data_IF_930528246196
#
_entry.id   IF_930528246196
#
_cell.length_a   1.000
_cell.length_b   1.000
_cell.length_c   1.000
_cell.angle_alpha   90.00
_cell.angle_beta   90.00
_cell.angle_gamma   90.00
#
_symmetry.space_group_name_H-M   'P 1'
#
loop_
_entity.id
_entity.type
_entity.pdbx_description
1 polymer ?
#
# COMPACT_ATOMS: atom_id res chain seq x y z
N UNK A 1 7.39 0.44 -16.83
CA UNK A 1 8.01 2.25 -16.15
C UNK A 1 9.52 2.43 -16.30
N UNK A 2 9.69 2.83 -16.54
CA UNK A 2 11.65 3.59 -16.77
C UNK A 2 11.84 4.17 -15.60
N UNK A 3 13.05 3.61 -14.84
CA UNK A 3 13.42 3.31 -13.63
C UNK A 3 13.04 5.19 -13.39
N UNK A 4 13.53 6.15 -13.79
CA UNK A 4 13.42 7.42 -12.84
C UNK A 4 11.98 7.84 -12.89
N UNK A 5 10.90 7.16 -13.76
CA UNK A 5 9.24 7.16 -13.39
C UNK A 5 9.26 6.40 -12.26
N UNK A 6 9.69 5.21 -12.62
CA UNK A 6 9.30 4.10 -10.89
C UNK A 6 9.65 4.96 -9.63
N UNK A 7 11.00 5.97 -9.55
CA UNK A 7 11.29 6.66 -8.32
C UNK A 7 10.47 7.46 -7.76
N UNK A 8 10.08 8.31 -9.07
CA UNK A 8 8.82 9.50 -8.98
C UNK A 8 7.63 8.64 -8.41
N UNK A 9 6.94 7.75 -8.77
CA UNK A 9 6.04 6.78 -8.38
C UNK A 9 6.12 6.28 -6.70
N UNK A 10 7.19 5.84 -6.48
CA UNK A 10 7.51 5.70 -5.67
C UNK A 10 7.31 6.80 -4.30
N UNK A 11 7.99 8.29 -4.59
CA UNK A 11 7.51 9.31 -3.72
C UNK A 11 6.06 9.79 -3.84
N UNK A 12 5.55 9.23 -4.67
CA UNK A 12 4.13 9.89 -4.86
C UNK A 12 3.14 9.36 -3.83
N UNK A 13 3.81 7.90 -4.10
CA UNK A 13 2.96 6.71 -3.16
C UNK A 13 2.67 7.34 -1.79
N UNK A 14 3.90 7.81 -1.57
CA UNK A 14 3.97 8.42 0.02
C UNK A 14 3.36 9.52 0.63
N UNK A 15 2.73 9.95 -0.26
CA UNK A 15 1.51 11.14 0.05
C UNK A 15 1.83 12.13 0.08
N UNK A 16 1.06 13.13 0.94
CA UNK A 16 0.81 14.66 1.02
C UNK A 16 2.43 14.15 2.50
N UNK A 17 2.45 13.29 3.38
CA UNK A 17 3.22 13.07 4.64
C UNK A 17 4.96 13.06 3.56
N UNK A 18 5.27 12.68 2.66
CA UNK A 18 6.24 12.47 2.00
C UNK A 18 7.20 11.43 2.25
N UNK A 19 8.19 11.34 1.31
CA UNK A 19 9.15 9.88 1.57
C UNK A 19 11.02 10.53 2.14
N UNK A 20 11.05 9.58 3.46
CA UNK A 20 12.47 9.93 3.86
C UNK A 20 13.20 9.38 2.82
N UNK A 21 14.81 9.85 2.68
CA UNK A 21 16.11 9.01 1.53
C UNK A 21 15.59 7.70 1.78
N UNK A 22 16.54 7.33 3.12
CA UNK A 22 16.39 5.66 3.57
C UNK A 22 15.03 5.02 3.11
N UNK A 23 14.07 5.36 3.19
CA UNK A 23 12.68 4.87 3.03
C UNK A 23 12.36 4.80 1.33
N UNK A 24 13.00 5.39 0.53
CA UNK A 24 13.51 5.57 -0.87
C UNK A 24 13.67 4.16 -1.23
N UNK A 25 14.90 4.09 -0.67
CA UNK A 25 16.27 3.20 -1.14
C UNK A 25 15.16 1.37 -0.39
N UNK A 26 14.60 1.90 0.96
CA UNK A 26 13.67 0.39 1.06
C UNK A 26 12.96 0.11 0.43
N UNK A 27 11.57 1.05 -0.19
CA UNK A 27 10.73 0.98 -1.40
C UNK A 27 10.98 0.28 -2.67
N UNK A 28 12.18 1.29 -3.03
CA UNK A 28 12.80 0.47 -4.34
C UNK A 28 13.60 -0.63 -4.44
N UNK A 29 14.02 -1.08 -3.13
CA UNK A 29 14.57 -2.40 -2.78
C UNK A 29 13.05 -3.78 -2.86
N UNK A 30 12.35 -3.12 -3.06
CA UNK A 30 11.16 -4.28 -3.18
C UNK A 30 10.18 -4.04 -3.51
N UNK A 31 10.31 -3.31 -4.89
CA UNK A 31 9.17 -2.52 -5.41
C UNK A 31 8.94 -4.23 -6.53
N UNK A 32 7.74 -4.45 -6.71
CA UNK A 32 7.77 -5.35 -8.13
C UNK A 32 7.10 -4.44 -8.96
N UNK A 33 7.00 -4.80 -10.43
CA UNK A 33 8.43 -6.02 -10.87
C UNK A 33 9.73 -4.99 -10.07
N UNK A 34 10.50 -6.01 -10.03
CA UNK A 34 11.93 -5.76 -9.42
C UNK A 34 12.47 -4.18 -9.83
N UNK A 35 13.09 -3.10 -9.08
CA UNK A 35 13.54 -2.27 -9.74
C UNK A 35 14.55 -2.45 -10.86
N UNK A 36 14.90 -2.15 -12.17
CA UNK A 36 15.84 -2.58 -12.84
C UNK A 36 17.18 -1.90 -12.91
N UNK A 37 17.31 -1.01 -11.75
CA UNK A 37 18.94 -0.63 -11.44
C UNK A 37 19.43 -1.02 -10.05
N UNK A 38 20.43 -1.44 -10.01
CA UNK A 38 21.03 -1.57 -8.41
C UNK A 38 21.02 -0.61 -7.76
N UNK A 39 21.00 -0.80 -6.51
CA UNK A 39 21.00 0.37 -5.68
C UNK A 39 22.71 0.61 -5.04
N UNK A 40 23.18 0.59 -5.71
CA UNK A 40 24.79 1.36 -5.63
C UNK A 40 24.76 2.56 -5.28
N UNK A 41 25.85 3.46 -4.69
CA UNK A 41 26.08 4.38 -4.38
C UNK A 41 26.20 5.43 -5.61
N UNK A 42 26.68 4.97 -6.90
CA UNK A 42 26.61 5.67 -8.16
C UNK A 42 25.30 5.72 -8.20
N UNK A 43 24.32 4.80 -8.33
CA UNK A 43 22.61 4.58 -9.05
C UNK A 43 21.99 5.45 -8.13
N UNK A 44 22.66 5.53 -6.69
CA UNK A 44 21.56 6.64 -5.54
C UNK A 44 21.74 8.09 -5.87
N UNK A 45 23.24 8.15 -5.98
CA UNK A 45 23.80 9.54 -6.33
C UNK A 45 22.80 9.95 -7.86
N UNK A 46 22.96 9.37 -8.51
CA UNK A 46 22.26 9.48 -10.51
C UNK A 46 20.75 9.84 -9.54
N UNK A 47 20.15 8.92 -9.18
CA UNK A 47 18.37 8.90 -8.61
C UNK A 47 18.43 10.19 -7.89
N UNK A 48 19.27 10.46 -6.88
CA UNK A 48 18.78 11.99 -6.25
C UNK A 48 19.16 13.46 -7.10
N UNK A 49 20.59 13.35 -7.89
CA UNK A 49 20.26 14.06 -8.95
C UNK A 49 18.87 14.35 -9.73
N UNK A 50 18.53 13.56 -9.91
CA UNK A 50 16.77 13.25 -10.98
C UNK A 50 16.08 13.89 -10.24
N UNK A 51 16.16 13.57 -8.81
CA UNK A 51 14.51 14.03 -7.88
C UNK A 51 15.29 15.27 -7.75
N UNK A 52 16.45 16.13 -7.40
CA UNK A 52 16.55 17.54 -6.99
C UNK A 52 16.32 18.16 -8.50
N UNK A 53 16.70 17.68 -9.75
CA UNK A 53 15.85 18.44 -11.07
C UNK A 53 14.45 18.45 -11.11
N UNK A 54 13.97 17.81 -10.77
CA UNK A 54 12.27 17.10 -11.11
C UNK A 54 11.43 18.56 -10.01
N UNK A 55 11.08 19.28 -11.55
CA UNK A 55 10.35 20.25 -11.02
C UNK A 55 8.89 20.12 -10.05
N UNK A 56 8.37 18.73 -10.32
CA UNK A 56 7.33 18.28 -9.78
C UNK A 56 7.60 17.77 -8.39
N UNK A 57 8.65 18.01 -8.15
CA UNK A 57 9.08 17.24 -6.30
C UNK A 57 9.14 18.62 -5.50
N UNK A 58 8.88 18.77 -4.41
CA UNK A 58 9.47 19.63 -3.24
C UNK A 58 9.95 18.78 -2.03
N UNK A 59 10.96 19.47 -1.68
CA UNK A 59 11.85 19.12 -0.50
C UNK A 59 11.36 19.85 0.76
N UNK A 60 10.81 19.00 2.12
CA UNK A 60 10.61 19.78 2.79
C UNK A 60 11.79 19.03 4.14
N UNK A 61 12.03 19.97 5.11
CA UNK A 61 12.62 19.72 6.26
C UNK A 61 11.32 19.68 7.62
N UNK A 62 11.31 18.63 8.28
CA UNK A 62 10.11 18.31 9.22
C UNK A 62 10.99 18.58 10.53
N UNK A 63 9.91 18.96 11.67
CA UNK A 63 10.49 19.58 12.72
C UNK A 63 11.38 18.24 13.67
N UNK A 64 11.06 17.32 13.27
CA UNK A 64 11.59 15.94 13.89
C UNK A 64 11.81 14.87 13.23
N UNK A 65 13.11 14.25 13.25
CA UNK A 65 13.53 13.11 12.36
C UNK A 65 12.01 11.63 12.60
N UNK A 66 12.05 11.57 11.49
CA UNK A 66 11.09 10.53 11.12
C UNK A 66 11.95 8.73 11.10
N UNK A 67 11.39 7.85 11.68
CA UNK A 67 12.16 6.50 11.56
C UNK A 67 11.91 5.82 9.98
N UNK A 68 12.91 5.28 9.63
CA UNK A 68 12.38 4.61 8.43
C UNK A 68 11.49 3.80 7.93
N UNK A 69 10.38 3.75 7.11
CA UNK A 69 9.55 2.68 7.17
C UNK A 69 10.22 1.14 7.65
N UNK A 70 9.30 0.61 8.12
CA UNK A 70 9.15 -0.90 8.43
C UNK A 70 8.08 -1.51 7.31
N UNK A 71 8.70 -2.53 6.29
CA UNK A 71 8.00 -3.14 5.18
C UNK A 71 7.29 -4.45 6.03
N UNK A 72 6.06 -4.02 6.19
CA UNK A 72 5.36 -5.22 7.31
C UNK A 72 4.56 -6.12 6.13
N UNK A 73 5.26 -8.02 6.33
CA UNK A 73 4.18 -8.45 5.69
C UNK A 73 3.69 -8.79 6.62
N UNK A 74 1.86 -9.05 6.39
CA UNK A 74 0.55 -9.15 6.70
C UNK A 74 0.68 -10.70 7.01
N UNK A 75 1.33 -11.11 6.69
CA UNK A 75 1.33 -12.64 6.71
C UNK A 75 2.57 -13.61 7.42
N UNK A 76 3.47 -12.34 8.40
CA UNK A 76 4.36 -12.95 9.60
C UNK A 76 3.91 -12.33 10.72
N UNK A 77 4.96 -12.91 11.84
CA UNK A 77 3.93 -13.07 13.14
C UNK A 77 4.97 -11.76 13.74
N UNK A 78 4.81 -10.43 13.15
CA UNK A 78 5.92 -9.24 13.71
C UNK A 78 5.07 -8.39 14.20
N UNK A 79 5.27 -7.55 15.34
CA UNK A 79 4.63 -6.45 15.25
C UNK A 79 5.07 -5.78 14.61
N UNK A 80 3.75 -4.96 13.38
CA UNK A 80 3.88 -3.38 13.35
C UNK A 80 3.18 -2.27 13.55
N UNK A 81 4.29 -1.34 13.34
CA UNK A 81 3.85 -0.27 14.09
C UNK A 81 3.75 0.94 13.51
N UNK A 82 2.95 1.28 12.83
CA UNK A 82 2.22 2.52 11.98
C UNK A 82 3.25 3.62 12.49
N UNK A 83 3.87 3.93 10.97
CA UNK A 83 4.83 5.49 11.52
C UNK A 83 3.93 6.53 10.93
N UNK A 84 2.73 6.42 10.32
CA UNK A 84 2.13 7.61 9.34
C UNK A 84 0.46 8.13 10.06
N UNK A 85 0.48 8.46 11.36
CA UNK A 85 -0.54 8.81 11.71
C UNK A 85 -1.14 9.92 11.02
N UNK A 86 -2.49 9.12 10.60
CA UNK A 86 -3.45 9.49 9.59
C UNK A 86 -4.04 10.99 10.47
N UNK A 87 -4.02 12.19 9.26
CA UNK A 87 -4.15 13.79 9.69
C UNK A 87 -4.68 14.13 8.39
N UNK A 88 -6.20 14.40 8.18
CA UNK A 88 -6.39 15.39 7.01
C UNK A 88 -6.27 16.54 7.47
N UNK A 89 -5.02 17.46 6.85
CA UNK A 89 -5.45 18.79 6.64
C UNK A 89 -6.81 19.43 6.38
N UNK A 90 -7.28 20.23 7.46
CA UNK A 90 -8.63 21.27 7.22
C UNK A 90 -7.78 22.00 5.94
N UNK A 91 -9.00 22.50 4.91
CA UNK A 91 -9.63 23.20 3.73
C UNK A 91 -8.36 24.01 3.70
N UNK A 92 -6.74 23.33 2.78
CA UNK A 92 -6.53 24.27 2.02
C UNK A 92 -6.76 25.26 0.89
N UNK A 93 -6.69 26.53 1.67
CA UNK A 93 -6.69 27.72 0.66
C UNK A 93 -5.98 27.37 -1.05
N UNK A 94 -5.08 26.66 -1.17
CA UNK A 94 -4.31 25.92 -1.91
C UNK A 94 -4.96 25.03 -2.32
N UNK A 95 -6.57 24.49 -2.63
CA UNK A 95 -6.83 22.73 -2.83
C UNK A 95 -5.92 22.07 -2.58
N UNK A 96 -4.66 21.77 -1.78
CA UNK A 96 -3.95 20.57 -1.65
C UNK A 96 -4.95 19.73 -0.83
N UNK A 97 -4.86 18.14 -1.16
CA UNK A 97 -5.31 16.86 -0.82
C UNK A 97 -4.40 15.82 0.37
N UNK A 98 -4.91 15.28 1.30
CA UNK A 98 -3.75 14.29 1.68
C UNK A 98 -3.76 14.40 3.43
N UNK A 99 -2.84 13.20 3.55
CA UNK A 99 -2.65 13.20 5.43
C UNK A 99 -1.49 13.80 5.57
N UNK A 100 -0.99 14.56 5.85
CA UNK A 100 0.29 15.17 6.70
C UNK A 100 0.36 15.42 8.14
N UNK A 101 0.97 15.26 9.01
CA UNK A 101 0.97 15.17 10.80
C UNK A 101 1.41 16.42 10.62
N UNK A 102 2.98 17.28 10.49
CA UNK A 102 3.46 18.12 9.93
C UNK A 102 3.32 19.38 8.59
N UNK A 103 2.02 19.35 8.36
CA UNK A 103 1.84 20.24 7.51
C UNK A 103 1.95 21.48 7.54
N UNK A 104 1.87 22.16 8.53
CA UNK A 104 2.47 23.44 8.81
C UNK A 104 3.69 23.65 9.50
N UNK A 105 4.32 22.68 10.05
CA UNK A 105 5.20 22.97 11.10
C UNK A 105 6.57 22.78 9.67
N UNK A 106 6.26 21.69 8.96
CA UNK A 106 7.10 21.72 7.90
C UNK A 106 7.72 22.57 7.63
N UNK A 107 9.11 22.45 6.73
CA UNK A 107 10.01 23.81 5.98
C UNK A 107 10.04 23.56 4.67
N UNK A 108 9.64 24.36 4.08
CA UNK A 108 10.18 23.76 2.52
C UNK A 108 11.18 24.63 1.95
N UNK A 109 12.45 23.88 1.76
CA UNK A 109 13.90 23.68 1.30
C UNK A 109 14.52 23.66 -0.48
N UNK A 110 13.06 23.56 -0.87
CA UNK A 110 13.45 23.08 -2.21
C UNK A 110 14.71 23.78 -2.46
N UNK A 111 14.61 25.17 -2.45
CA UNK A 111 15.77 26.07 -3.22
C UNK A 111 16.74 25.83 -2.71
N UNK A 112 16.96 25.23 -1.63
CA UNK A 112 18.05 24.96 -0.51
C UNK A 112 18.91 24.22 -1.02
N UNK A 113 18.10 23.07 -1.50
CA UNK A 113 18.27 21.58 -2.08
C UNK A 113 18.99 21.85 -3.48
N UNK A 114 18.25 22.50 -4.13
CA UNK A 114 18.49 22.95 -5.71
C UNK A 114 19.76 23.86 -6.47
N UNK A 115 20.21 24.33 -4.86
CA UNK A 115 21.11 25.39 -4.65
C UNK A 115 22.48 25.00 -4.50
N UNK A 116 22.55 23.59 -3.20
CA UNK A 116 23.53 23.23 -2.15
C UNK A 116 22.79 22.10 -1.78
N UNK A 117 24.00 21.47 -1.75
CA UNK A 117 23.42 19.63 -1.03
C UNK A 117 23.81 19.83 0.99
N UNK A 118 22.58 19.69 1.68
CA UNK A 118 23.39 19.97 3.00
C UNK A 118 22.29 18.60 3.61
N UNK A 119 23.14 18.01 4.25
CA UNK A 119 22.43 16.99 4.91
C UNK A 119 21.90 16.79 6.12
N UNK A 120 20.68 16.75 5.59
CA UNK A 120 19.11 16.94 6.57
C UNK A 120 18.60 15.64 7.24
N UNK A 121 19.42 14.41 6.55
CA UNK A 121 19.48 13.11 7.47
C UNK A 121 18.12 12.85 7.20
N UNK A 122 17.50 12.38 8.22
CA UNK A 122 15.93 11.93 8.59
C UNK A 122 14.97 12.97 9.09
N UNK A 123 15.21 14.11 8.82
CA UNK A 123 13.99 15.28 8.25
C UNK A 123 13.67 15.64 7.10
N UNK A 124 14.77 15.28 5.92
CA UNK A 124 14.49 15.35 4.44
C UNK A 124 13.47 14.53 4.23
N UNK A 125 12.42 15.48 4.13
CA UNK A 125 11.41 14.19 2.68
C UNK A 125 10.93 14.94 1.59
N UNK A 126 10.85 14.31 0.84
CA UNK A 126 10.57 14.68 -0.87
C UNK A 126 8.69 14.39 -1.04
N UNK A 127 8.38 15.66 -1.44
CA UNK A 127 6.58 15.33 -1.51
C UNK A 127 6.09 15.48 -3.11
N UNK A 128 5.62 14.88 -3.48
CA UNK A 128 5.37 14.99 -4.88
C UNK A 128 4.39 15.97 -5.33
N UNK A 129 3.76 16.59 -6.18
CA UNK A 129 3.41 17.71 -6.66
C UNK A 129 1.53 16.73 -5.93
N UNK A 130 0.67 17.78 -6.01
CA UNK A 130 -1.02 17.27 -5.83
C UNK A 130 -1.37 16.19 -7.46
N UNK A 131 -0.76 16.92 -8.67
CA UNK A 131 -1.26 15.84 -9.55
C UNK A 131 -0.51 14.79 -9.99
N UNK A 132 1.01 14.82 -9.28
CA UNK A 132 1.72 13.64 -9.76
C UNK A 132 1.05 12.60 -8.62
N UNK A 133 0.77 12.93 -7.18
CA UNK A 133 0.31 12.21 -6.24
C UNK A 133 -0.83 11.26 -6.91
N UNK A 134 -1.64 12.27 -6.87
CA UNK A 134 -3.19 11.75 -7.63
C UNK A 134 -3.26 11.04 -8.59
N UNK A 135 -2.35 11.33 -9.94
CA UNK A 135 -2.22 10.22 -11.27
C UNK A 135 -1.57 9.02 -10.28
N UNK A 136 -0.67 9.34 -9.50
CA UNK A 136 -0.53 7.87 -9.44
C UNK A 136 -1.20 7.33 -8.25
N UNK A 137 -2.41 7.39 -7.49
CA UNK A 137 -3.33 6.81 -6.97
C UNK A 137 -4.15 6.39 -7.88
N UNK A 138 -4.78 6.89 -8.86
CA UNK A 138 -6.12 6.81 -9.88
C UNK A 138 -5.34 5.65 -10.82
N UNK A 139 -4.27 5.76 -11.45
CA UNK A 139 -3.45 5.29 -12.36
C UNK A 139 -3.93 5.96 -14.19
N UNK A 140 -2.97 5.51 -14.84
CA UNK A 140 -3.08 5.81 -16.15
C UNK A 140 -4.09 6.21 -16.91
N UNK A 141 -5.55 4.82 -16.68
CA UNK A 141 -6.29 4.79 -17.23
C UNK A 141 -7.62 5.70 -16.64
N UNK A 142 -7.37 6.30 -15.55
CA UNK A 142 -8.90 7.08 -14.74
C UNK A 142 -8.37 8.77 -15.71
N UNK A 143 -9.46 8.81 -15.53
CA UNK A 143 -9.62 10.51 -15.86
C UNK A 143 -8.89 11.74 -15.14
N UNK A 144 -8.14 12.18 -15.26
CA UNK A 144 -7.35 13.40 -14.39
C UNK A 144 -7.77 14.41 -13.98
N UNK A 145 -9.11 14.67 -14.21
CA UNK A 145 -9.66 15.82 -13.88
C UNK A 145 -10.88 15.26 -13.00
N UNK A 146 -11.01 13.74 -12.29
CA UNK A 146 -11.93 13.08 -11.13
C UNK A 146 -11.62 14.16 -9.79
N UNK A 147 -12.93 14.41 -9.42
CA UNK A 147 -12.87 15.24 -8.17
C UNK A 147 -13.43 14.03 -7.27
N UNK A 148 -12.84 14.19 -5.77
CA UNK A 148 -13.30 13.58 -4.80
C UNK A 148 -12.84 14.38 -3.35
N UNK A 149 -13.34 13.97 -2.50
CA UNK A 149 -13.64 14.56 -0.88
C UNK A 149 -12.20 14.48 -0.80
N UNK A 150 -12.09 15.48 0.32
CA UNK A 150 -10.38 15.54 1.01
C UNK A 150 -10.28 13.97 1.81
N UNK A 151 -11.77 13.62 2.63
CA UNK A 151 -11.67 12.39 3.01
C UNK A 151 -11.31 11.51 2.57
N UNK A 152 -11.93 11.37 1.12
CA UNK A 152 -11.82 9.94 0.27
C UNK A 152 -10.66 9.55 -0.27
N UNK A 153 -10.00 11.13 -1.05
CA UNK A 153 -8.37 10.97 -1.02
C UNK A 153 -7.40 10.88 0.21
N UNK A 154 -8.10 10.83 1.23
CA UNK A 154 -6.96 9.95 2.39
C UNK A 154 -6.89 9.34 2.65
N UNK A 155 -8.63 8.42 2.25
CA UNK A 155 -8.59 6.96 2.04
C UNK A 155 -7.88 6.19 0.95
N UNK A 156 -7.80 6.85 -0.55
CA UNK A 156 -6.93 6.53 -1.03
C UNK A 156 -5.47 6.54 -1.08
N UNK A 157 -5.05 7.63 -0.64
CA UNK A 157 -3.82 7.79 -0.58
C UNK A 157 -3.16 6.77 0.37
N UNK A 158 -3.73 6.27 1.78
CA UNK A 158 -3.40 5.61 2.84
C UNK A 158 -3.16 3.93 2.32
N UNK A 159 -4.70 3.81 1.37
CA UNK A 159 -4.68 2.52 0.43
C UNK A 159 -3.40 2.45 -0.44
N UNK A 160 -3.03 3.45 -1.42
CA UNK A 160 -2.27 3.47 -2.11
C UNK A 160 -0.23 3.76 -1.28
N UNK A 161 -0.08 3.99 -0.43
CA UNK A 161 0.65 3.59 0.37
C UNK A 161 0.94 2.18 0.61
N UNK A 162 0.23 1.31 1.14
CA UNK A 162 0.34 0.28 1.33
C UNK A 162 0.62 -1.20 0.01
N UNK A 163 0.98 -0.30 -0.97
CA UNK A 163 1.05 -0.89 -2.35
C UNK A 163 0.35 -2.34 -2.50
N UNK A 164 0.84 -3.20 -2.71
CA UNK A 164 0.68 -4.50 -3.00
C UNK A 164 0.16 -5.30 -1.76
N UNK A 165 0.31 -4.67 -0.66
CA UNK A 165 0.29 -5.04 0.59
C UNK A 165 -1.46 -5.12 1.11
N UNK A 166 -1.89 -3.60 0.67
CA UNK A 166 -3.30 -3.63 0.92
C UNK A 166 -3.43 -2.60 2.14
N UNK A 167 -4.73 -2.08 2.54
CA UNK A 167 -5.07 -1.54 3.22
C UNK A 167 -6.53 -2.47 4.30
N UNK A 168 -6.01 -3.08 5.64
CA UNK A 168 -7.69 -3.77 6.09
C UNK A 168 -8.64 -2.48 6.27
N UNK A 169 -9.76 -2.67 6.16
CA UNK A 169 -10.27 -2.03 6.36
C UNK A 169 -10.82 -1.78 8.15
N UNK A 170 -10.42 -2.89 8.85
CA UNK A 170 -10.05 -2.71 10.31
C UNK A 170 -9.27 -1.71 10.41
N UNK A 171 -8.19 -1.53 10.38
CA UNK A 171 -7.31 -0.67 10.12
C UNK A 171 -7.40 0.86 10.09
N UNK A 172 -8.01 1.21 9.28
CA UNK A 172 -8.99 2.64 8.52
C UNK A 172 -9.71 2.18 9.33
N UNK A 173 -10.59 1.70 10.18
CA UNK A 173 -12.06 2.13 10.98
C UNK A 173 -10.77 2.61 12.72
N UNK A 174 -9.83 2.15 12.95
CA UNK A 174 -9.14 2.76 14.06
C UNK A 174 -8.43 3.95 14.25
N UNK A 175 -8.19 4.56 13.03
CA UNK A 175 -7.69 5.78 12.73
C UNK A 175 -8.74 6.99 12.56
N UNK A 176 -8.86 7.63 11.40
CA UNK A 176 -9.49 8.70 10.85
C UNK A 176 -11.04 8.80 11.01
N UNK A 177 -11.11 7.48 11.11
CA UNK A 177 -12.76 6.69 10.74
C UNK A 177 -13.19 5.90 12.29
N UNK A 178 -12.57 6.33 13.61
CA UNK A 178 -12.91 5.37 14.49
C UNK A 178 -14.02 5.60 15.39
N UNK A 179 -14.67 6.90 14.73
CA UNK A 179 -16.56 7.60 15.52
C UNK A 179 -17.35 6.41 14.39
N UNK A 180 -17.38 6.04 13.29
CA UNK A 180 -18.43 5.55 12.72
C UNK A 180 -18.09 4.65 11.50
N UNK A 181 -18.50 3.24 11.35
CA UNK A 181 -18.09 2.33 10.88
C UNK A 181 -18.51 2.98 9.09
N UNK A 182 -20.30 3.51 9.87
CA UNK A 182 -21.11 3.74 8.19
C UNK A 182 -20.35 4.89 7.46
N UNK A 183 -19.02 6.09 8.21
CA UNK A 183 -18.69 6.98 7.41
C UNK A 183 -17.68 6.15 6.17
N UNK A 184 -16.54 5.17 6.41
CA UNK A 184 -16.25 4.56 5.52
C UNK A 184 -16.67 4.05 4.09
N UNK A 185 -17.82 3.36 5.07
CA UNK A 185 -18.33 2.80 3.76
C UNK A 185 -18.97 3.64 2.34
N UNK A 186 -19.30 5.23 2.94
CA UNK A 186 -19.56 6.06 2.25
C UNK A 186 -18.16 7.05 1.41
N UNK A 187 -17.05 6.50 2.35
CA UNK A 187 -15.59 7.27 1.48
C UNK A 187 -14.95 6.55 0.83
N UNK A 188 -15.61 5.41 0.73
CA UNK A 188 -14.95 4.28 -0.56
C UNK A 188 -15.68 3.94 -1.45
N UNK A 189 -17.03 4.04 -1.23
CA UNK A 189 -18.22 3.51 -2.46
C UNK A 189 -18.19 5.05 -3.70
N UNK A 190 -17.49 6.39 -3.70
CA UNK A 190 -16.57 6.72 -4.81
C UNK A 190 -15.48 6.25 -5.17
N UNK A 191 -14.84 5.57 -4.62
CA UNK A 191 -13.41 5.36 -5.22
C UNK A 191 -13.55 3.97 -5.41
N UNK A 192 -14.77 3.24 -5.00
CA UNK A 192 -15.21 1.25 -6.19
C UNK A 192 -16.07 1.90 -7.64
N UNK A 193 -16.86 2.97 -7.25
CA UNK A 193 -17.14 3.64 -8.72
C UNK A 193 -16.41 3.94 -9.71
N UNK A 194 -15.67 4.49 -9.32
CA UNK A 194 -14.71 4.75 -10.06
C UNK A 194 -13.89 3.64 -10.56
N UNK A 195 -13.66 3.01 -10.14
CA UNK A 195 -12.57 1.99 -10.38
C UNK A 195 -11.16 2.11 -9.37
N UNK A 196 -10.86 2.78 -8.42
CA UNK A 196 -9.88 3.22 -7.88
C UNK A 196 -9.49 2.15 -7.16
N UNK A 197 -10.21 1.61 -6.72
CA UNK A 197 -9.43 0.21 -5.40
C UNK A 197 -10.34 -0.91 -5.83
N UNK A 198 -9.97 -2.05 -5.54
CA UNK A 198 -10.53 -3.19 -5.64
C UNK A 198 -10.47 -3.71 -3.51
N UNK A 199 -12.02 -4.92 -3.43
CA UNK A 199 -12.33 -5.25 -2.56
C UNK A 199 -11.93 -6.55 -2.31
N UNK A 200 -11.34 -6.91 -1.01
CA UNK A 200 -11.33 -8.53 -0.87
C UNK A 200 -11.82 -8.61 0.35
N UNK A 201 -12.66 -9.68 0.20
CA UNK A 201 -12.93 -10.90 1.77
C UNK A 201 -11.74 -10.85 2.44
N UNK A 202 -11.45 -10.50 3.55
CA UNK A 202 -9.96 -11.11 4.26
C UNK A 202 -10.44 -11.73 5.66
N UNK A 203 -9.79 -12.77 6.61
CA UNK A 203 -10.13 -13.39 7.66
C UNK A 203 -8.48 -12.62 8.38
N UNK A 204 -8.54 -12.26 9.77
CA UNK A 204 -7.40 -12.61 10.52
C UNK A 204 -7.69 -13.19 11.82
N UNK A 205 -6.56 -13.88 11.94
CA UNK A 205 -6.21 -14.31 13.01
C UNK A 205 -6.33 -13.80 14.48
N UNK A 206 -6.90 -13.61 15.24
CA UNK A 206 -6.06 -12.44 16.50
C UNK A 206 -5.35 -13.39 17.56
N UNK A 207 -4.42 -12.56 18.42
CA UNK A 207 -3.79 -13.51 19.49
C UNK A 207 -4.41 -13.98 19.96
N UNK A 208 -5.56 -13.71 20.40
CA UNK A 208 -6.53 -14.53 21.25
C UNK A 208 -7.00 -16.05 20.78
N UNK A 209 -6.89 -16.28 19.52
CA UNK A 209 -7.21 -17.00 18.39
C UNK A 209 -8.64 -16.79 17.99
N UNK A 210 -8.55 -15.81 17.49
CA UNK A 210 -10.46 -15.62 17.04
C UNK A 210 -9.93 -15.15 15.99
N UNK A 211 -10.96 -15.60 14.81
CA UNK A 211 -11.39 -14.99 13.33
C UNK A 211 -11.78 -13.88 13.43
N UNK A 212 -11.19 -13.03 12.77
CA UNK A 212 -12.17 -11.75 12.10
C UNK A 212 -12.16 -11.83 10.92
N UNK A 213 -13.07 -11.69 10.60
CA UNK A 213 -13.68 -11.01 8.84
C UNK A 213 -13.22 -9.55 8.69
N UNK A 214 -12.52 -9.46 7.47
CA UNK A 214 -12.85 -7.62 7.55
C UNK A 214 -12.43 -7.50 5.51
N UNK A 215 -12.18 -6.88 5.40
CA UNK A 215 -11.96 -6.18 3.78
C UNK A 215 -10.71 -5.78 3.82
N UNK A 216 -9.80 -6.38 2.38
CA UNK A 216 -8.70 -6.21 2.18
C UNK A 216 -8.87 -5.23 1.16
N UNK A 217 -8.52 -3.78 1.03
CA UNK A 217 -8.36 -2.22 0.51
C UNK A 217 -7.52 -2.71 -0.69
N UNK A 218 -6.96 -2.54 -1.72
CA UNK A 218 -6.07 -2.32 -2.97
C UNK A 218 -6.17 -1.35 -3.64
N UNK A 219 -5.18 -0.67 -4.43
CA UNK A 219 -5.42 -0.28 -5.49
C UNK A 219 -5.41 -0.82 -6.60
N UNK A 220 -6.33 -0.59 -7.36
CA UNK A 220 -6.67 -1.55 -8.81
C UNK A 220 -5.25 -1.72 -9.51
N UNK A 221 -4.28 -0.89 -9.65
CA UNK A 221 -3.45 -0.96 -10.27
C UNK A 221 -2.12 -2.13 -9.71
N UNK A 222 -2.60 -2.32 -8.29
CA UNK A 222 -1.66 -3.38 -7.44
C UNK A 222 -2.94 -4.61 -6.65
N UNK A 223 -3.49 -4.52 -7.59
CA UNK A 223 -4.58 -5.60 -7.19
C UNK A 223 -3.82 -7.04 -7.47
N UNK A 224 -4.02 -8.00 -6.63
CA UNK A 224 -3.90 -9.18 -6.69
C UNK A 224 -4.37 -9.97 -5.83
N UNK A 225 -5.19 -11.18 -6.66
CA UNK A 225 -6.16 -11.72 -6.50
C UNK A 225 -5.62 -12.51 -5.12
N UNK A 226 -5.82 -12.62 -3.93
CA UNK A 226 -5.21 -13.07 -2.86
C UNK A 226 -6.91 -14.35 -2.13
N UNK A 227 -6.01 -15.43 -2.56
CA UNK A 227 -6.85 -16.70 -2.65
C UNK A 227 -6.60 -17.02 -0.73
N UNK A 228 -7.44 -17.42 -0.31
CA UNK A 228 -7.10 -18.17 1.27
C UNK A 228 -6.47 -19.58 0.84
N UNK A 229 -6.15 -20.25 1.75
CA UNK A 229 -6.12 -21.58 1.72
C UNK A 229 -7.16 -22.38 1.54
N UNK A 230 -8.42 -22.15 2.16
CA UNK A 230 -9.61 -22.68 2.26
C UNK A 230 -10.36 -22.25 0.48
N UNK A 231 -9.78 -21.25 0.05
CA UNK A 231 -10.30 -20.89 -1.47
C UNK A 231 -9.46 -21.66 -2.65
N UNK A 232 -8.17 -22.40 -2.19
CA UNK A 232 -7.52 -23.29 -3.48
C UNK A 232 -8.09 -24.54 -3.08
N UNK A 233 -8.09 -24.72 -1.65
CA UNK A 233 -8.33 -26.49 -1.22
C UNK A 233 -9.90 -26.87 -1.82
N UNK A 234 -10.41 -25.48 -1.68
CA UNK A 234 -12.49 -25.68 -2.37
C UNK A 234 -12.01 -25.86 -3.71
N UNK A 235 -11.17 -25.18 -4.48
CA UNK A 235 -11.16 -25.06 -6.23
C UNK A 235 -10.43 -26.74 -6.39
N UNK A 236 -9.48 -27.02 -5.67
CA UNK A 236 -8.85 -28.74 -5.99
C UNK A 236 -10.52 -29.86 -5.05
N UNK A 237 -10.93 -29.53 -4.57
CA UNK A 237 -12.21 -30.52 -4.25
C UNK A 237 -13.20 -30.19 -5.77
N UNK A 238 -13.40 -29.26 -5.73
CA UNK A 238 -14.22 -28.71 -6.64
C UNK A 238 -13.47 -30.12 -8.13
N UNK A 239 -12.11 -29.54 -8.36
CA UNK A 239 -11.80 -29.76 -9.41
C UNK A 239 -11.82 -31.52 -9.59
N UNK A 240 -11.66 -32.15 -8.22
CA UNK A 240 -11.59 -33.62 -8.05
C UNK A 240 -12.84 -33.91 -8.30
N UNK A 241 -14.05 -33.29 -7.35
CA UNK A 241 -15.34 -33.77 -7.54
C UNK A 241 -15.75 -33.92 -9.06
N UNK A 242 -15.37 -33.13 -10.06
CA UNK A 242 -15.76 -33.14 -10.83
C UNK A 242 -15.03 -34.60 -12.40
N UNK A 243 -14.28 -35.18 -11.49
CA UNK A 243 -13.74 -36.15 -12.14
C UNK A 243 -14.82 -37.67 -12.15
N UNK A 244 -15.44 -37.63 -10.85
CA UNK A 244 -16.90 -38.75 -10.85
C UNK A 244 -18.25 -37.83 -11.61
N UNK A 245 -19.13 -39.35 -11.60
CA UNK A 245 -20.38 -39.34 -12.19
C UNK A 245 -21.31 -38.51 -10.96
N UNK A 246 -21.98 -37.61 -11.11
CA UNK A 246 -22.86 -36.66 -10.45
C UNK A 246 -21.85 -36.14 -9.45
N UNK A 247 -20.55 -35.46 -9.61
CA UNK A 247 -20.03 -34.72 -9.01
C UNK A 247 -20.04 -34.84 -7.09
N UNK A 248 -20.21 -36.00 -7.13
CA UNK A 248 -20.12 -36.60 -5.39
C UNK A 248 -19.00 -38.16 -5.14
N UNK A 249 -18.50 -37.85 -3.97
CA UNK A 249 -17.95 -39.02 -3.24
C UNK A 249 -17.97 -38.88 -1.75
N UNK A 250 -17.18 -40.15 -1.05
CA UNK A 250 -17.29 -40.65 0.12
C UNK A 250 -15.88 -39.35 0.60
N UNK A 251 -16.42 -38.88 1.48
CA UNK A 251 -15.36 -38.12 2.49
C UNK A 251 -13.71 -39.03 2.62
N UNK A 252 -14.11 -40.47 2.66
CA UNK A 252 -12.46 -41.18 3.15
C UNK A 252 -11.82 -41.12 1.45
N UNK A 253 -12.92 -41.54 0.33
CA UNK A 253 -12.10 -41.26 -0.59
C UNK A 253 -11.63 -40.65 -0.92
N UNK A 254 -11.61 -38.94 -1.20
CA UNK A 254 -11.33 -37.63 -1.31
C UNK A 254 -9.77 -37.71 0.07
N UNK A 255 -10.29 -38.12 1.29
CA UNK A 255 -9.19 -38.08 2.31
C UNK A 255 -7.58 -38.97 1.51
N UNK A 256 -8.08 -40.04 1.10
CA UNK A 256 -7.73 -41.21 0.36
C UNK A 256 -6.52 -40.29 -0.68
N UNK A 257 -7.49 -39.52 -1.19
CA UNK A 257 -6.51 -39.05 -2.27
C UNK A 257 -5.59 -37.94 -2.09
N UNK A 258 -6.42 -36.93 -0.81
CA UNK A 258 -5.39 -35.90 -0.67
C UNK A 258 -3.98 -37.02 0.52
N UNK A 259 -3.91 -37.84 0.58
CA UNK A 259 -2.72 -38.73 1.58
C UNK A 259 -1.99 -38.38 0.52
N UNK A 260 -2.01 -39.09 -0.89
CA UNK A 260 -1.23 -39.72 -2.03
C UNK A 260 -0.79 -38.53 -2.80
N UNK A 261 -1.25 -36.74 -2.54
CA UNK A 261 -0.94 -35.78 -2.84
C UNK A 261 -0.09 -35.23 -2.21
N UNK A 262 1.20 -35.45 -1.86
CA UNK A 262 2.52 -34.97 -0.73
C UNK A 262 2.34 -33.04 -0.84
N UNK A 263 2.13 -32.40 -2.21
CA UNK A 263 2.08 -30.99 -2.03
C UNK A 263 0.48 -30.56 -1.15
N UNK A 264 -0.49 -31.09 -1.56
CA UNK A 264 -1.42 -30.99 -0.34
C UNK A 264 -1.67 -31.34 1.07
N UNK A 265 -0.79 -32.21 1.19
CA UNK A 265 -0.73 -32.52 2.78
C UNK A 265 0.10 -31.45 3.41
N UNK A 266 1.12 -30.67 2.23
CA UNK A 266 1.60 -29.28 2.57
C UNK A 266 1.13 -28.25 2.78
N UNK A 267 0.22 -28.06 1.75
CA UNK A 267 -0.83 -27.15 1.72
C UNK A 267 -1.73 -26.88 3.21
N UNK A 268 -2.20 -28.41 3.58
CA UNK A 268 -3.01 -28.42 4.81
C UNK A 268 -2.22 -28.74 5.93
N UNK A 269 -1.07 -28.56 6.09
CA UNK A 269 0.04 -29.05 7.22
C UNK A 269 1.21 -27.60 7.74
N UNK A 270 1.31 -27.25 6.50
CA UNK A 270 1.91 -25.66 6.39
C UNK A 270 1.77 -24.61 7.64
N UNK A 271 2.19 -24.93 8.85
CA UNK A 271 1.96 -24.42 10.24
C UNK A 271 1.45 -22.91 9.70
N UNK A 272 0.63 -22.44 10.69
CA UNK A 272 0.51 -20.79 10.89
C UNK A 272 1.92 -20.01 10.72
N UNK A 273 1.84 -19.13 10.34
CA UNK A 273 2.88 -17.96 10.33
C UNK A 273 1.93 -16.87 9.31
#
# INVERSE_FOLDING_TARGET
MDPLSTVVDEVALEGLDGITIPTLWIRLGTVQPKFPLKLDELTKEFIWKSLVNNRDLRFYELPQERPDVQLFNRYSADDYKDIYSLHVIPENKDGIQGSCNFFKERKDITKQIRSMFFGYGRKLVIVASQAVRFRALIGAENDPDLKMSNDSYCVLERVGRARWQGELQSNLHNGLFSSDARKLHYLRKPLVKHDLITLQPFSLRLKSGQQQHTLLLLLKRFHLNRRTKYDKMMEYVSDFLQQFPGQFTTVDAFKQHLVSHVQIYLLLNVDSL
#
